data_IF_410686989579
#
_entry.id   IF_410686989579
#
_cell.length_a   1.000
_cell.length_b   1.000
_cell.length_c   1.000
_cell.angle_alpha   90.00
_cell.angle_beta   90.00
_cell.angle_gamma   90.00
#
_symmetry.space_group_name_H-M   'P 1'
#
loop_
_entity.id
_entity.type
_entity.pdbx_description
1 polymer ?
#
# COMPACT_ATOMS: atom_id res chain seq x y z
N UNK A 1 -19.00 -16.66 7.67
CA UNK A 1 -17.62 -16.21 8.65
C UNK A 1 -17.51 -15.22 9.00
N UNK A 2 -17.21 -14.98 10.32
CA UNK A 2 -17.81 -13.12 10.85
C UNK A 2 -16.73 -12.63 10.23
N UNK A 3 -17.44 -11.73 9.62
CA UNK A 3 -16.23 -10.08 9.14
C UNK A 3 -15.73 -9.54 10.45
N UNK A 4 -14.64 -9.41 10.32
CA UNK A 4 -13.87 -8.32 11.95
C UNK A 4 -13.10 -7.32 10.95
N UNK A 5 -13.75 -6.24 11.51
CA UNK A 5 -13.21 -4.82 10.99
C UNK A 5 -11.38 -4.94 11.27
N UNK A 6 -11.31 -5.25 12.06
CA UNK A 6 -9.91 -5.39 12.67
C UNK A 6 -8.56 -6.14 11.26
N UNK A 7 -9.36 -6.98 10.91
CA UNK A 7 -8.41 -7.76 9.95
C UNK A 7 -8.55 -7.25 8.72
N UNK A 8 -9.89 -6.63 8.32
CA UNK A 8 -9.70 -5.75 7.10
C UNK A 8 -8.47 -4.43 7.27
N UNK A 9 -8.80 -3.65 8.12
CA UNK A 9 -7.47 -2.38 8.67
C UNK A 9 -5.66 -3.18 8.65
N UNK A 10 -5.98 -4.50 9.09
CA UNK A 10 -4.40 -4.69 9.18
C UNK A 10 -4.01 -5.37 7.37
N UNK A 11 -5.24 -6.02 7.13
CA UNK A 11 -4.77 -6.02 5.55
C UNK A 11 -4.75 -4.95 4.58
N UNK A 12 -5.76 -3.90 4.91
CA UNK A 12 -5.99 -2.79 3.90
C UNK A 12 -5.28 -1.48 3.99
N UNK A 13 -5.33 -1.32 5.12
CA UNK A 13 -4.75 0.28 5.99
C UNK A 13 -4.00 0.49 5.46
N UNK A 14 -3.34 1.43 5.12
CA UNK A 14 -2.11 2.39 4.92
C UNK A 14 -1.26 1.29 3.60
N UNK A 15 -1.54 -0.06 3.00
CA UNK A 15 -0.70 -0.64 2.20
C UNK A 15 -0.83 -0.18 0.67
N UNK A 16 0.19 0.06 0.10
CA UNK A 16 0.68 0.12 -1.26
C UNK A 16 1.34 -0.47 -1.41
N UNK A 17 0.64 -0.92 -2.67
CA UNK A 17 1.89 -2.35 -3.91
C UNK A 17 2.22 -1.30 -4.91
N UNK A 18 3.47 -1.74 -5.22
CA UNK A 18 4.63 -1.17 -6.60
C UNK A 18 3.71 -2.09 -7.49
N UNK A 19 3.46 -1.07 -8.77
CA UNK A 19 3.01 -1.19 -9.90
C UNK A 19 4.59 -2.26 -10.86
N UNK A 20 5.14 -1.96 -10.52
CA UNK A 20 6.92 -2.61 -11.45
C UNK A 20 7.14 -4.02 -10.55
N UNK A 21 7.07 -4.01 -9.12
CA UNK A 21 7.35 -5.24 -8.41
C UNK A 21 6.97 -6.17 -7.74
N UNK A 22 5.52 -5.20 -7.91
CA UNK A 22 4.39 -5.96 -6.92
C UNK A 22 4.87 -6.23 -5.25
N UNK A 23 5.59 -5.30 -4.91
CA UNK A 23 5.99 -5.27 -3.52
C UNK A 23 5.22 -4.53 -2.41
N UNK A 24 4.47 -5.05 -1.83
CA UNK A 24 3.71 -4.61 -0.51
C UNK A 24 4.58 -3.71 0.45
N UNK A 25 4.08 -1.97 0.78
CA UNK A 25 4.57 -1.39 1.78
C UNK A 25 3.65 -0.57 2.34
N UNK A 26 3.79 -0.66 3.64
CA UNK A 26 3.12 0.58 4.77
C UNK A 26 3.58 2.19 4.11
N UNK A 27 2.79 2.58 3.99
CA UNK A 27 3.34 4.39 4.12
C UNK A 27 1.91 5.03 4.23
N UNK A 28 1.83 5.82 4.47
CA UNK A 28 0.45 7.47 4.38
C UNK A 28 0.68 7.64 2.99
N UNK A 29 -0.87 8.36 3.04
CA UNK A 29 -1.57 8.21 1.70
C UNK A 29 -0.55 9.59 1.12
N UNK A 30 -0.38 10.90 2.10
CA UNK A 30 0.31 11.87 1.80
C UNK A 30 1.81 11.60 1.05
N UNK A 31 2.22 10.68 1.97
CA UNK A 31 3.62 10.65 1.38
C UNK A 31 3.77 10.40 0.01
N UNK A 32 2.82 9.25 -0.55
CA UNK A 32 2.76 8.77 -1.97
C UNK A 32 2.19 10.00 -2.79
N UNK A 33 1.29 10.76 -2.72
CA UNK A 33 1.08 11.81 -3.53
C UNK A 33 2.03 12.71 -3.05
N UNK A 34 2.53 13.30 -2.31
CA UNK A 34 3.83 14.03 -2.39
C UNK A 34 4.90 13.56 -3.11
N UNK A 35 5.22 11.86 -3.86
CA UNK A 35 6.16 11.73 -4.24
C UNK A 35 7.63 11.03 -3.12
N UNK A 36 7.60 10.90 -2.23
CA UNK A 36 8.13 10.98 -1.36
C UNK A 36 8.50 9.45 -0.85
N UNK A 37 7.70 8.35 -0.85
CA UNK A 37 7.94 6.94 -1.32
C UNK A 37 8.67 6.78 -2.34
N UNK A 38 9.60 5.83 -2.63
CA UNK A 38 10.10 5.03 -3.37
C UNK A 38 10.01 3.68 -3.25
N UNK A 39 9.72 2.79 -4.10
CA UNK A 39 9.48 1.12 -3.77
C UNK A 39 11.15 0.82 -2.96
N UNK A 40 11.20 0.08 -1.91
CA UNK A 40 12.24 -0.07 -1.33
C UNK A 40 13.21 -1.48 -2.64
N UNK A 41 12.28 -1.98 -3.10
CA UNK A 41 13.32 -2.82 -4.12
C UNK A 41 13.56 -2.33 -5.75
N UNK A 42 12.35 -1.72 -5.93
CA UNK A 42 12.72 -1.39 -7.52
C UNK A 42 12.76 0.20 -7.77
N UNK A 43 13.12 1.13 -6.19
CA UNK A 43 12.99 2.52 -6.52
C UNK A 43 11.94 3.40 -6.82
N UNK A 44 10.92 2.61 -7.70
CA UNK A 44 10.20 3.07 -8.34
C UNK A 44 9.22 3.97 -7.39
N UNK A 45 8.45 5.06 -7.88
CA UNK A 45 7.35 5.97 -7.56
C UNK A 45 6.14 5.66 -7.65
N UNK A 46 5.58 4.52 -8.42
CA UNK A 46 4.52 4.32 -8.99
C UNK A 46 4.34 3.54 -7.88
N UNK A 47 2.99 3.75 -7.14
CA UNK A 47 2.59 2.87 -5.84
C UNK A 47 1.23 3.28 -5.78
N UNK A 48 0.38 1.80 -5.70
CA UNK A 48 -1.32 2.08 -6.04
C UNK A 48 -1.72 1.61 -4.60
N UNK A 49 -2.79 1.94 -4.21
CA UNK A 49 -3.42 1.25 -2.64
C UNK A 49 -3.80 0.17 -2.73
N UNK A 50 -3.51 -0.97 -1.99
CA UNK A 50 -4.23 -1.97 -1.73
C UNK A 50 -5.84 -2.44 -1.45
N UNK A 51 -7.00 -1.86 -2.19
CA UNK A 51 -8.18 -1.87 -1.79
C UNK A 51 -8.62 -3.29 -1.66
N UNK A 52 -10.11 -3.43 -0.69
CA UNK A 52 -11.13 -4.80 -0.67
C UNK A 52 -11.59 -4.25 -2.20
N UNK A 53 -11.83 -5.62 -2.79
CA UNK A 53 -12.36 -5.96 -3.64
C UNK A 53 -13.97 -6.53 -3.65
#
# INVERSE_FOLDING_TARGET
MVKFPEADARMFKNKFVCRKCKSVMRSTNMKIIAGKVSCRKCQAKVLKPKRKK
#
